data_IF_179909733657
#
_entry.id   IF_179909733657
#
_cell.length_a   1.000
_cell.length_b   1.000
_cell.length_c   1.000
_cell.angle_alpha   90.00
_cell.angle_beta   90.00
_cell.angle_gamma   90.00
#
_symmetry.space_group_name_H-M   'P 1'
#
loop_
_entity.id
_entity.type
_entity.pdbx_description
1 polymer ?
#
# COMPACT_ATOMS: atom_id res chain seq x y z
N UNK A 1 0.44 20.97 -4.30
CA UNK A 1 0.11 21.11 -2.96
C UNK A 1 -0.06 19.40 -2.96
N UNK A 2 0.46 18.63 -2.34
CA UNK A 2 0.64 16.80 -2.21
C UNK A 2 -0.18 16.86 -1.04
N UNK A 3 -1.13 16.53 -0.84
CA UNK A 3 -2.30 15.76 0.13
C UNK A 3 -1.29 14.49 1.07
N UNK A 4 -0.79 14.95 1.70
CA UNK A 4 -0.44 13.69 2.59
C UNK A 4 -1.18 13.40 3.08
N UNK A 5 -1.54 11.65 2.60
CA UNK A 5 -1.85 10.77 2.95
C UNK A 5 -1.33 10.07 4.60
N UNK A 6 -2.25 10.28 5.54
CA UNK A 6 -1.86 10.59 7.05
C UNK A 6 -1.85 8.96 7.49
N UNK A 7 -1.28 7.61 6.94
CA UNK A 7 -1.66 6.43 7.40
C UNK A 7 -0.59 5.49 8.00
N UNK A 8 0.20 6.24 8.85
CA UNK A 8 1.32 5.68 9.62
C UNK A 8 1.27 6.14 11.41
N UNK A 9 -0.01 5.61 11.29
CA UNK A 9 -0.23 6.12 12.63
C UNK A 9 0.25 4.56 13.64
N UNK A 10 1.21 4.85 14.44
CA UNK A 10 1.70 3.78 15.49
C UNK A 10 0.97 4.19 16.58
N UNK A 11 0.47 3.56 17.30
CA UNK A 11 -0.52 3.66 18.61
C UNK A 11 0.36 3.19 19.72
N UNK A 12 0.88 3.67 20.48
CA UNK A 12 2.02 3.90 21.58
C UNK A 12 1.39 3.53 23.32
N UNK A 13 1.28 2.29 23.67
CA UNK A 13 1.04 2.30 25.19
C UNK A 13 1.67 1.78 25.77
N UNK A 14 1.36 2.50 27.48
CA UNK A 14 1.87 3.05 28.79
C UNK A 14 1.10 1.81 29.61
N UNK A 15 0.86 1.09 30.04
CA UNK A 15 0.49 -0.14 31.10
C UNK A 15 -0.63 -0.04 30.37
N UNK A 16 -1.21 -1.85 30.73
CA UNK A 16 -2.75 -1.93 30.36
C UNK A 16 -3.49 -1.47 29.69
N UNK A 17 -3.60 -1.49 28.65
CA UNK A 17 -4.53 -1.37 27.46
C UNK A 17 -4.85 0.19 27.04
N UNK A 18 -4.39 1.34 27.62
CA UNK A 18 -4.80 2.14 27.11
C UNK A 18 -3.53 3.24 26.18
N UNK A 19 -4.44 3.97 24.94
CA UNK A 19 -3.86 4.22 23.93
C UNK A 19 -3.39 5.86 23.91
N UNK A 20 -2.38 6.51 24.61
CA UNK A 20 -1.86 7.77 24.68
C UNK A 20 -1.62 8.58 23.37
N UNK A 21 -1.13 7.98 22.41
CA UNK A 21 0.13 8.99 21.77
C UNK A 21 -0.44 8.16 20.52
N UNK A 22 -0.38 9.45 19.33
CA UNK A 22 -0.89 8.90 17.94
C UNK A 22 1.02 9.72 17.27
N UNK A 23 1.59 8.92 16.63
CA UNK A 23 2.17 9.52 16.31
C UNK A 23 3.08 8.51 14.90
N UNK A 24 3.58 9.37 13.67
CA UNK A 24 4.04 8.35 13.11
C UNK A 24 5.43 8.08 12.94
N UNK A 25 5.90 7.44 12.32
CA UNK A 25 6.95 7.09 12.65
C UNK A 25 8.43 7.75 11.11
N UNK A 26 9.40 8.38 12.02
CA UNK A 26 10.32 9.56 11.74
C UNK A 26 9.31 11.01 11.35
N UNK A 27 7.89 11.05 11.84
CA UNK A 27 7.53 12.44 12.16
C UNK A 27 7.92 13.33 13.10
N UNK A 28 8.35 14.12 12.52
CA UNK A 28 8.91 15.40 13.49
C UNK A 28 7.68 16.00 14.56
N UNK A 29 6.44 15.11 14.30
CA UNK A 29 5.21 15.45 15.27
C UNK A 29 4.80 14.19 15.51
N UNK A 30 4.03 14.79 16.68
CA UNK A 30 3.29 13.49 17.24
C UNK A 30 2.25 14.13 18.30
N UNK A 31 0.91 13.63 18.66
CA UNK A 31 -0.38 13.82 19.11
C UNK A 31 -0.88 13.38 20.61
N UNK A 32 -0.69 14.07 21.51
CA UNK A 32 -1.04 13.24 22.80
C UNK A 32 -2.73 13.21 22.34
N UNK A 33 -3.62 11.64 22.40
CA UNK A 33 -4.85 11.38 21.91
C UNK A 33 -5.77 11.71 22.81
N UNK A 34 -5.97 12.08 24.05
CA UNK A 34 -6.69 12.59 25.13
C UNK A 34 -6.50 14.30 25.32
N UNK A 35 -5.55 15.20 25.15
CA UNK A 35 -5.41 16.43 25.07
C UNK A 35 -5.24 16.91 24.14
N UNK A 36 -5.07 16.37 23.38
CA UNK A 36 -5.16 16.82 22.10
C UNK A 36 -3.66 17.63 21.88
N UNK A 37 -2.94 17.90 23.12
CA UNK A 37 -1.49 18.71 22.79
C UNK A 37 -0.39 17.84 21.10
N UNK A 38 -0.01 18.84 21.08
CA UNK A 38 1.02 18.55 19.54
C UNK A 38 2.49 18.78 20.08
N UNK A 39 3.23 17.78 20.00
CA UNK A 39 4.85 17.54 20.10
C UNK A 39 5.53 17.49 19.04
N UNK A 40 6.85 18.36 18.98
CA UNK A 40 7.40 18.35 17.85
C UNK A 40 8.54 17.05 19.01
N UNK A 41 8.92 16.23 17.58
CA UNK A 41 9.87 15.53 18.05
C UNK A 41 11.42 15.43 17.13
N UNK A 42 12.20 16.03 17.67
CA UNK A 42 13.24 16.09 17.57
C UNK A 42 14.58 14.37 17.84
N UNK A 43 15.55 14.07 16.60
CA UNK A 43 16.31 12.69 16.82
C UNK A 43 17.12 13.67 16.75
N UNK A 44 18.53 13.40 17.36
CA UNK A 44 20.24 13.76 17.37
C UNK A 44 20.16 12.75 15.96
N UNK A 45 21.52 13.66 15.18
CA UNK A 45 22.00 13.04 13.96
C UNK A 45 22.74 11.70 14.13
N UNK A 46 23.02 11.27 15.41
CA UNK A 46 23.28 9.71 15.72
C UNK A 46 23.08 9.26 16.71
N UNK A 47 21.32 9.05 16.45
CA UNK A 47 21.17 8.71 18.03
C UNK A 47 20.83 7.22 17.99
N UNK A 48 21.30 7.18 19.44
CA UNK A 48 22.91 5.63 20.06
C UNK A 48 21.70 5.47 21.48
N UNK A 49 20.89 6.18 21.88
CA UNK A 49 19.82 6.69 23.11
C UNK A 49 18.51 6.58 22.86
N UNK A 50 17.36 6.58 23.99
CA UNK A 50 16.34 7.11 24.21
C UNK A 50 16.73 8.42 24.68
N UNK A 51 18.12 9.06 25.26
CA UNK A 51 18.08 10.19 25.80
C UNK A 51 18.34 11.43 24.40
N UNK A 52 18.87 10.78 23.39
CA UNK A 52 19.04 11.57 22.38
C UNK A 52 17.44 12.01 21.55
N UNK A 53 16.30 11.47 22.46
CA UNK A 53 15.45 12.12 21.19
C UNK A 53 14.73 12.99 22.65
N UNK A 54 14.49 13.99 21.78
CA UNK A 54 13.65 15.63 22.42
C UNK A 54 12.06 15.74 21.91
N UNK A 55 11.75 16.05 23.10
CA UNK A 55 10.05 15.76 22.83
C UNK A 55 10.11 17.33 22.91
N UNK A 56 8.77 18.04 22.57
CA UNK A 56 8.96 19.40 23.30
C UNK A 56 7.11 19.80 22.73
N UNK A 57 6.34 20.06 23.51
CA UNK A 57 4.93 20.22 23.05
C UNK A 57 5.55 22.21 21.97
N UNK A 58 4.42 21.90 21.00
CA UNK A 58 3.92 23.00 20.24
C UNK A 58 2.86 23.75 20.23
N UNK A 59 1.83 22.41 20.33
CA UNK A 59 0.38 23.51 20.59
C UNK A 59 -0.68 22.40 21.38
N UNK A 60 -1.96 23.11 21.90
CA UNK A 60 -2.83 22.47 22.82
C UNK A 60 -2.75 22.85 23.91
N UNK A 61 -3.55 22.77 24.50
CA UNK A 61 -3.12 22.60 26.13
C UNK A 61 -1.91 22.56 26.57
N UNK A 62 -1.31 23.53 27.58
CA UNK A 62 -0.20 23.25 28.14
C UNK A 62 -0.56 22.49 29.18
N UNK A 63 -0.09 20.96 29.05
CA UNK A 63 -0.59 20.07 29.91
C UNK A 63 0.88 19.86 30.22
N UNK A 64 1.55 19.81 31.74
CA UNK A 64 3.04 19.29 32.50
C UNK A 64 2.30 17.74 32.27
N UNK A 65 2.87 17.37 31.50
CA UNK A 65 3.41 15.91 31.22
C UNK A 65 4.28 15.21 32.07
N UNK A 66 4.01 14.11 32.90
CA UNK A 66 5.17 13.49 34.01
C UNK A 66 6.69 13.34 33.01
N UNK A 67 7.29 13.43 34.04
CA UNK A 67 8.46 12.76 33.71
C UNK A 67 8.59 11.19 33.28
N UNK A 68 7.83 10.55 33.91
CA UNK A 68 8.21 9.23 33.44
C UNK A 68 6.96 8.89 32.30
N UNK A 69 5.79 9.69 31.89
CA UNK A 69 5.25 9.84 30.66
C UNK A 69 5.98 10.29 29.08
N UNK A 70 7.31 11.08 29.54
CA UNK A 70 8.01 11.47 28.49
C UNK A 70 9.28 10.57 28.38
N UNK A 71 9.51 9.85 29.17
CA UNK A 71 10.43 8.57 28.95
C UNK A 71 10.46 7.37 28.83
N UNK A 72 8.69 7.38 29.05
CA UNK A 72 7.96 6.18 28.45
C UNK A 72 8.26 6.55 26.95
N UNK A 73 7.55 7.57 26.52
CA UNK A 73 7.20 8.12 24.96
C UNK A 73 8.96 8.06 24.16
N UNK A 74 10.10 8.76 24.92
CA UNK A 74 11.16 7.88 24.47
C UNK A 74 11.73 6.72 23.99
N UNK A 75 11.31 6.02 24.90
CA UNK A 75 11.51 4.18 25.13
C UNK A 75 10.67 4.08 23.77
N UNK A 76 9.69 4.25 23.62
CA UNK A 76 8.76 3.66 22.38
C UNK A 76 8.83 3.96 20.93
N UNK A 77 9.61 5.47 21.27
CA UNK A 77 10.01 5.80 19.80
C UNK A 77 11.45 5.39 19.49
N UNK A 78 12.39 5.09 20.26
CA UNK A 78 13.34 4.19 20.04
C UNK A 78 13.51 3.02 19.99
N UNK A 79 12.28 2.56 20.38
CA UNK A 79 12.66 0.57 19.51
C UNK A 79 11.99 1.15 18.36
N UNK A 80 10.55 1.47 18.46
CA UNK A 80 10.28 2.04 16.60
C UNK A 80 11.12 2.14 16.08
N UNK A 81 12.14 2.88 15.88
CA UNK A 81 13.08 3.59 15.02
C UNK A 81 14.15 2.69 14.55
N UNK A 82 14.44 0.97 16.18
CA UNK A 82 15.32 0.33 15.99
C UNK A 82 14.91 -0.62 15.10
N UNK A 83 13.63 -1.06 15.26
CA UNK A 83 12.53 -1.82 14.44
C UNK A 83 12.69 -1.75 12.89
N UNK A 84 12.41 -0.22 12.87
CA UNK A 84 12.66 0.34 11.33
C UNK A 84 13.85 -0.01 10.81
N UNK A 85 15.01 0.15 11.38
CA UNK A 85 16.29 0.89 11.02
C UNK A 85 16.58 -0.77 10.30
N UNK A 86 16.61 -2.06 11.27
CA UNK A 86 16.67 -2.86 10.68
C UNK A 86 15.55 -3.66 9.64
N UNK A 87 14.38 -3.30 9.71
CA UNK A 87 13.10 -3.73 8.41
C UNK A 87 13.92 -2.82 6.89
N UNK A 88 14.08 -1.67 7.15
CA UNK A 88 14.98 -1.10 6.06
C UNK A 88 16.10 -1.89 5.27
N UNK A 89 16.94 -2.27 6.35
CA UNK A 89 18.26 -3.15 6.51
C UNK A 89 18.19 -4.55 5.76
N UNK A 90 17.36 -5.07 6.29
CA UNK A 90 16.55 -6.52 5.80
C UNK A 90 15.94 -6.69 4.47
N UNK A 91 15.29 -5.61 4.25
CA UNK A 91 14.55 -5.65 3.10
C UNK A 91 15.78 -4.55 1.67
N UNK A 92 17.04 -3.88 2.14
CA UNK A 92 17.90 -3.84 1.91
C UNK A 92 18.28 -5.35 0.89
N UNK A 93 18.89 -5.85 1.85
CA UNK A 93 19.53 -7.42 1.85
C UNK A 93 19.25 -8.06 1.11
N UNK A 94 17.63 -8.52 1.53
CA UNK A 94 16.53 -9.28 0.82
C UNK A 94 16.41 -8.58 -0.94
N UNK A 95 16.31 -7.55 -1.10
CA UNK A 95 16.25 -6.80 -2.96
C UNK A 95 17.53 -7.21 -3.46
N UNK A 96 18.73 -6.74 -2.52
CA UNK A 96 20.34 -6.55 -3.56
C UNK A 96 20.72 -7.82 -3.13
N UNK A 97 20.91 -8.47 -2.24
CA UNK A 97 21.89 -9.34 -1.56
C UNK A 97 21.60 -10.74 -2.65
N UNK A 98 19.92 -10.91 -1.98
CA UNK A 98 19.00 -12.19 -2.22
C UNK A 98 18.32 -11.90 -3.34
N UNK A 99 18.60 -10.95 -4.02
CA UNK A 99 17.90 -10.94 -5.61
C UNK A 99 16.20 -10.78 -5.17
N UNK A 100 15.53 -10.54 -4.29
CA UNK A 100 14.43 -10.35 -4.14
C UNK A 100 13.76 -11.89 -3.79
N UNK A 101 14.35 -13.11 -3.63
CA UNK A 101 13.74 -13.87 -3.36
C UNK A 101 13.40 -14.35 -2.26
N UNK A 102 12.34 -13.99 -1.81
CA UNK A 102 11.96 -14.43 -0.11
C UNK A 102 11.89 -15.58 0.69
N UNK A 103 11.43 -16.99 -0.46
CA UNK A 103 11.51 -18.29 -0.62
C UNK A 103 12.89 -18.35 -0.13
N UNK A 104 14.28 -18.56 -0.86
CA UNK A 104 15.14 -18.54 -0.20
C UNK A 104 15.50 -17.85 1.38
N UNK A 105 15.50 -16.59 1.10
CA UNK A 105 15.60 -16.26 2.37
C UNK A 105 15.22 -16.78 3.65
N UNK A 106 13.48 -17.04 3.37
CA UNK A 106 13.34 -17.56 4.45
C UNK A 106 13.51 -19.31 4.45
N UNK A 107 14.39 -19.71 3.53
CA UNK A 107 15.35 -21.06 3.75
C UNK A 107 16.19 -21.29 4.53
N UNK A 108 16.95 -20.41 4.33
CA UNK A 108 18.48 -19.44 4.99
C UNK A 108 18.55 -19.13 5.89
N UNK A 109 17.24 -18.58 6.76
CA UNK A 109 16.95 -18.21 8.15
C UNK A 109 16.39 -19.17 8.38
N UNK A 110 15.53 -19.92 7.95
CA UNK A 110 15.17 -21.38 8.61
C UNK A 110 16.41 -22.52 9.39
N UNK A 111 17.09 -22.45 8.41
CA UNK A 111 18.48 -23.42 8.56
C UNK A 111 19.50 -22.98 9.58
N UNK A 112 19.69 -21.73 9.55
CA UNK A 112 20.33 -21.28 10.45
C UNK A 112 20.03 -20.91 11.73
N UNK A 113 18.94 -20.24 12.18
CA UNK A 113 18.33 -20.15 13.07
C UNK A 113 17.34 -20.98 13.90
N UNK A 114 17.11 -21.95 13.12
CA UNK A 114 16.68 -23.63 13.25
C UNK A 114 14.91 -23.05 13.97
N UNK A 115 14.27 -22.50 12.93
CA UNK A 115 12.88 -21.85 13.32
C UNK A 115 12.13 -22.05 12.00
N UNK A 116 11.41 -22.28 11.90
CA UNK A 116 9.77 -22.39 10.93
C UNK A 116 9.46 -20.24 10.27
N UNK A 117 10.49 -20.51 9.01
CA UNK A 117 10.34 -19.31 8.77
C UNK A 117 9.62 -19.56 7.24
N UNK A 118 8.56 -18.81 6.94
CA UNK A 118 7.97 -19.17 5.42
C UNK A 118 8.50 -17.23 4.71
N UNK A 119 8.41 -17.61 3.09
CA UNK A 119 8.53 -16.51 2.57
C UNK A 119 7.13 -15.23 2.78
N UNK A 120 6.34 -15.71 3.24
CA UNK A 120 5.09 -14.89 3.68
C UNK A 120 5.59 -14.37 5.44
N UNK A 121 6.15 -15.16 6.04
CA UNK A 121 6.70 -14.55 7.57
C UNK A 121 7.47 -13.34 6.84
N UNK A 122 8.44 -13.57 6.20
CA UNK A 122 9.40 -12.49 5.36
C UNK A 122 9.48 -11.54 5.25
N UNK A 123 7.99 -11.65 3.96
CA UNK A 123 7.04 -10.45 3.48
C UNK A 123 6.60 -9.39 4.79
N UNK A 124 5.93 -10.00 5.49
CA UNK A 124 5.08 -9.46 6.64
C UNK A 124 5.98 -8.55 7.32
N UNK A 125 7.19 -9.48 7.90
CA UNK A 125 8.76 -8.49 8.40
C UNK A 125 8.74 -7.30 7.58
N UNK A 126 8.39 -7.49 6.10
CA UNK A 126 8.92 -6.08 5.36
C UNK A 126 8.01 -5.04 4.76
N UNK A 127 6.67 -5.55 5.21
CA UNK A 127 5.53 -4.91 5.59
C UNK A 127 5.74 -3.68 6.08
N UNK A 128 5.36 -2.36 5.75
CA UNK A 128 5.68 -0.94 6.85
C UNK A 128 4.53 -1.04 7.98
N UNK A 129 5.28 -0.39 9.05
CA UNK A 129 4.85 -0.51 10.68
C UNK A 129 3.57 -0.23 10.31
N UNK A 130 2.86 -0.54 11.55
CA UNK A 130 1.39 0.09 11.15
C UNK A 130 0.06 -0.49 10.95
N UNK A 131 0.63 -1.52 9.95
CA UNK A 131 -0.39 -2.32 9.07
C UNK A 131 -0.91 -3.21 9.89
N UNK A 132 -2.21 -3.99 9.25
CA UNK A 132 -2.66 -4.90 10.47
C UNK A 132 -1.44 -6.28 10.05
N UNK A 133 -1.14 -6.50 8.48
CA UNK A 133 -0.18 -7.75 8.49
C UNK A 133 1.58 -7.04 8.57
N UNK A 134 1.44 -6.26 9.14
CA UNK A 134 2.83 -5.70 10.06
C UNK A 134 3.59 -6.64 10.95
N UNK A 135 4.69 -7.50 11.14
CA UNK A 135 5.52 -7.98 11.90
C UNK A 135 6.83 -7.58 12.09
N UNK A 136 7.38 -7.57 13.52
CA UNK A 136 8.95 -6.74 13.44
C UNK A 136 9.61 -8.21 13.21
N UNK A 137 10.69 -7.46 12.37
CA UNK A 137 12.09 -8.27 12.26
C UNK A 137 13.03 -8.76 13.22
N UNK A 138 12.56 -10.05 13.41
CA UNK A 138 13.74 -9.80 14.73
C UNK A 138 15.49 -10.02 14.66
N UNK A 139 16.06 -10.26 15.97
CA UNK A 139 17.41 -9.60 15.29
C UNK A 139 18.05 -11.35 15.01
N UNK A 140 17.76 -11.95 15.53
CA UNK A 140 17.92 -13.67 14.86
C UNK A 140 17.59 -13.66 13.51
N UNK A 141 16.88 -13.38 12.73
CA UNK A 141 16.18 -13.63 11.50
C UNK A 141 17.84 -12.35 10.69
N UNK A 142 18.08 -11.05 10.74
CA UNK A 142 19.07 -10.35 10.60
C UNK A 142 20.57 -11.40 10.82
N UNK A 143 20.85 -11.74 12.08
CA UNK A 143 22.09 -12.49 12.30
C UNK A 143 22.21 -13.69 11.40
N UNK A 144 20.91 -14.40 11.28
CA UNK A 144 20.76 -15.46 10.35
C UNK A 144 21.37 -15.35 8.90
N UNK A 145 21.14 -14.56 8.36
CA UNK A 145 21.19 -13.64 6.74
C UNK A 145 22.91 -13.05 6.73
N UNK A 146 23.19 -12.41 7.60
CA UNK A 146 24.63 -11.57 7.90
C UNK A 146 25.75 -12.66 7.91
N UNK A 147 25.06 -13.92 8.62
CA UNK A 147 25.87 -14.79 8.76
C UNK A 147 26.63 -15.71 7.65
N UNK A 148 24.43 -16.09 6.85
CA UNK A 148 25.04 -16.62 5.40
C UNK A 148 25.88 -15.91 5.28
N UNK A 149 25.98 -14.58 4.73
CA UNK A 149 26.52 -13.72 4.11
C UNK A 149 28.27 -13.73 4.07
N UNK A 150 28.66 -14.22 5.27
CA UNK A 150 29.78 -13.92 5.51
C UNK A 150 30.76 -15.04 5.44
N UNK A 151 30.46 -16.41 4.92
CA UNK A 151 30.61 -17.75 4.28
C UNK A 151 30.99 -17.35 2.87
N UNK A 152 32.80 -17.33 2.44
CA UNK A 152 32.80 -16.71 1.05
C UNK A 152 32.09 -17.51 -0.21
N UNK A 153 31.88 -19.26 0.31
CA UNK A 153 31.20 -20.31 -0.78
C UNK A 153 29.47 -19.68 -0.99
N UNK A 154 28.89 -19.09 0.13
CA UNK A 154 27.56 -18.62 -0.24
C UNK A 154 27.57 -17.11 -0.91
N UNK A 155 28.69 -16.39 -0.94
CA UNK A 155 28.83 -14.71 -1.72
C UNK A 155 28.59 -15.30 -3.53
N UNK A 156 29.07 -16.41 -3.45
CA UNK A 156 29.35 -17.04 -5.13
C UNK A 156 28.30 -17.64 -5.26
N UNK A 157 27.66 -18.11 -5.11
CA UNK A 157 25.98 -18.63 -4.51
C UNK A 157 25.01 -17.71 -4.87
N UNK A 158 25.48 -16.28 -4.23
CA UNK A 158 24.53 -15.58 -4.44
C UNK A 158 24.49 -14.30 -4.98
N UNK A 159 25.94 -14.59 -5.88
CA UNK A 159 26.34 -13.84 -7.22
C UNK A 159 25.46 -14.37 -8.29
N UNK A 160 25.67 -15.95 -8.49
CA UNK A 160 25.31 -16.55 -9.34
C UNK A 160 23.75 -16.31 -9.46
N UNK A 161 23.05 -16.49 -8.18
CA UNK A 161 21.66 -15.93 -8.52
C UNK A 161 21.00 -14.62 -8.75
N UNK A 162 22.10 -13.29 -8.44
CA UNK A 162 21.73 -12.40 -9.41
C UNK A 162 21.60 -12.33 -10.51
N UNK A 163 23.00 -13.01 -11.07
CA UNK A 163 23.17 -12.92 -12.61
C UNK A 163 22.20 -13.93 -13.09
N UNK A 164 22.02 -14.62 -12.76
CA UNK A 164 20.83 -15.61 -13.10
C UNK A 164 19.11 -15.08 -13.02
N UNK A 165 19.11 -14.19 -12.25
CA UNK A 165 17.82 -13.21 -11.85
C UNK A 165 17.94 -11.98 -13.48
N UNK A 166 19.30 -11.73 -13.28
CA UNK A 166 19.16 -10.27 -14.49
C UNK A 166 19.27 -10.94 -15.74
N UNK A 167 19.77 -11.95 -15.71
CA UNK A 167 19.83 -12.43 -17.07
C UNK A 167 18.62 -13.11 -17.63
N UNK A 168 17.01 -13.39 -16.86
CA UNK A 168 16.22 -13.38 -17.39
C UNK A 168 15.21 -12.36 -18.21
N UNK A 169 14.90 -12.60 -19.24
CA UNK A 169 13.85 -11.52 -19.66
C UNK A 169 12.42 -10.81 -18.87
N UNK A 170 12.95 -9.56 -19.32
CA UNK A 170 11.15 -9.36 -18.44
C UNK A 170 9.92 -10.09 -18.13
N UNK A 171 9.96 -9.88 -16.71
CA UNK A 171 8.15 -11.28 -17.00
C UNK A 171 7.71 -10.28 -17.78
N UNK A 172 6.89 -11.01 -18.73
CA UNK A 172 6.11 -10.12 -18.82
C UNK A 172 4.71 -9.91 -18.35
N UNK A 173 4.46 -11.42 -17.49
CA UNK A 173 3.05 -11.73 -16.50
C UNK A 173 3.87 -11.79 -15.47
N UNK A 174 3.13 -11.31 -14.01
CA UNK A 174 3.54 -11.86 -12.58
C UNK A 174 2.56 -12.88 -12.43
N UNK A 175 3.53 -14.19 -12.50
CA UNK A 175 3.25 -15.71 -11.79
C UNK A 175 2.33 -15.80 -10.50
N UNK A 176 1.77 -16.86 -10.41
CA UNK A 176 1.21 -17.18 -8.55
C UNK A 176 2.36 -17.00 -7.89
N UNK A 177 3.40 -17.89 -8.41
CA UNK A 177 4.72 -17.99 -7.59
C UNK A 177 5.36 -16.88 -7.15
N UNK A 178 5.18 -15.84 -8.32
CA UNK A 178 5.64 -14.73 -7.37
C UNK A 178 4.89 -13.82 -6.35
N UNK A 179 3.41 -13.81 -6.68
CA UNK A 179 2.79 -12.98 -6.07
C UNK A 179 3.11 -13.97 -4.30
N UNK A 180 2.93 -15.16 -4.38
CA UNK A 180 3.34 -16.12 -3.34
C UNK A 180 4.65 -15.52 -2.83
N UNK A 181 5.59 -15.92 -3.41
CA UNK A 181 6.79 -15.01 -2.69
C UNK A 181 7.52 -13.94 -2.55
N UNK A 182 6.53 -13.04 -3.10
CA UNK A 182 6.62 -11.64 -3.30
C UNK A 182 5.60 -10.75 -2.51
N UNK A 183 4.57 -10.54 -2.87
CA UNK A 183 3.40 -9.69 -2.86
C UNK A 183 2.25 -10.10 -1.91
N UNK A 184 1.70 -11.70 -2.07
CA UNK A 184 0.67 -11.91 -1.06
C UNK A 184 0.52 -11.39 0.31
N UNK A 185 1.84 -10.67 0.93
CA UNK A 185 1.03 -10.16 2.26
C UNK A 185 1.02 -8.32 1.56
N UNK A 186 1.66 -8.34 0.93
CA UNK A 186 1.32 -6.57 0.50
C UNK A 186 -0.10 -6.32 -0.05
N UNK A 187 -0.57 -7.70 -0.98
CA UNK A 187 -1.98 -7.82 -1.69
C UNK A 187 -2.88 -7.74 -0.83
N UNK A 188 -2.76 -8.37 0.26
CA UNK A 188 -3.59 -8.72 0.98
C UNK A 188 -4.11 -7.94 1.95
N UNK A 189 -3.31 -7.03 2.95
CA UNK A 189 -2.87 -5.96 3.07
C UNK A 189 -3.33 -4.62 2.58
N UNK A 190 -3.38 -4.48 1.74
CA UNK A 190 -4.42 -3.10 0.57
C UNK A 190 -5.40 -3.67 0.19
N UNK A 191 -5.49 -5.04 0.31
CA UNK A 191 -7.51 -5.65 0.35
C UNK A 191 -7.81 -5.12 1.91
N UNK A 192 -7.03 -5.49 3.01
CA UNK A 192 -8.10 -5.21 4.24
C UNK A 192 -8.19 -3.66 3.98
N UNK A 193 -6.95 -2.65 3.91
CA UNK A 193 -7.04 -1.66 4.25
C UNK A 193 -8.12 -0.95 3.13
N UNK A 194 -8.73 -1.52 1.70
CA UNK A 194 -9.59 -0.60 1.41
C UNK A 194 -11.07 -1.22 1.79
N UNK A 195 -11.22 -2.40 2.30
CA UNK A 195 -12.73 -3.01 3.07
C UNK A 195 -12.60 -1.67 4.60
N UNK A 196 -11.65 -1.65 5.07
CA UNK A 196 -11.75 -0.94 5.92
C UNK A 196 -12.15 0.57 5.91
N UNK A 197 -11.68 0.81 4.98
CA UNK A 197 -11.54 2.15 4.11
C UNK A 197 -13.54 2.81 4.05
N UNK A 198 -13.78 1.43 3.19
CA UNK A 198 -14.82 1.32 2.74
C UNK A 198 -15.92 1.19 3.85
N UNK A 199 -15.57 0.66 4.64
CA UNK A 199 -16.71 0.29 5.76
C UNK A 199 -17.11 1.52 6.67
N UNK A 200 -15.38 2.01 7.07
CA UNK A 200 -15.83 3.38 7.58
C UNK A 200 -16.28 4.56 6.98
N UNK A 201 -16.23 4.56 5.63
CA UNK A 201 -16.82 5.65 4.51
C UNK A 201 -18.41 5.27 4.82
N UNK A 202 -18.86 4.45 4.67
CA UNK A 202 -20.53 3.84 5.01
C UNK A 202 -20.99 3.98 6.52
N UNK A 203 -19.64 3.89 7.16
CA UNK A 203 -20.30 3.89 9.23
C UNK A 203 -20.53 5.57 8.87
N UNK A 204 -19.24 6.05 8.43
CA UNK A 204 -19.93 8.17 8.69
C UNK A 204 -20.88 8.30 8.09
N UNK A 205 -21.73 7.64 7.43
CA UNK A 205 -22.64 8.24 6.47
C UNK A 205 -24.03 8.78 6.87
N UNK A 206 -24.88 9.86 6.67
CA UNK A 206 -25.89 10.28 7.18
C UNK A 206 -27.11 9.31 6.65
N UNK A 207 -28.52 9.55 7.84
CA UNK A 207 -29.12 8.86 7.35
C UNK A 207 -29.49 9.91 5.85
N UNK A 208 -29.67 11.20 5.67
CA UNK A 208 -29.76 12.10 4.67
C UNK A 208 -29.22 11.59 3.34
N UNK A 209 -27.86 11.24 3.89
CA UNK A 209 -26.64 11.01 2.54
C UNK A 209 -27.27 10.00 1.75
N UNK A 210 -27.71 8.73 2.43
CA UNK A 210 -28.07 8.05 1.99
C UNK A 210 -28.11 7.08 1.11
N UNK A 211 -29.30 8.12 0.13
CA UNK A 211 -29.82 7.26 -0.85
C UNK A 211 -29.30 8.13 -1.89
N UNK A 212 -28.89 9.57 -1.80
CA UNK A 212 -27.58 9.61 -2.62
C UNK A 212 -26.58 8.96 -2.72
N UNK A 213 -25.86 8.36 -1.88
CA UNK A 213 -24.95 7.24 -1.87
C UNK A 213 -25.17 5.93 -2.72
N UNK A 214 -26.25 5.14 -2.46
CA UNK A 214 -27.27 4.35 -3.30
C UNK A 214 -26.86 4.54 -4.19
N UNK A 215 -27.68 5.52 -5.03
CA UNK A 215 -28.00 5.68 -6.45
C UNK A 215 -26.41 5.56 -6.49
N UNK A 216 -25.26 6.43 -6.35
CA UNK A 216 -24.16 6.48 -7.02
C UNK A 216 -23.69 5.15 -7.05
N UNK A 217 -23.32 4.48 -6.13
CA UNK A 217 -23.21 2.79 -6.18
C UNK A 217 -24.22 2.24 -7.08
N UNK A 218 -25.28 2.66 -7.13
CA UNK A 218 -25.99 1.27 -8.47
C UNK A 218 -25.59 1.94 -9.63
N UNK A 219 -25.64 3.13 -9.59
CA UNK A 219 -25.34 3.74 -11.06
C UNK A 219 -23.48 3.55 -11.43
N UNK A 220 -22.53 3.47 -10.36
CA UNK A 220 -21.12 2.66 -11.15
C UNK A 220 -21.23 1.29 -10.57
N UNK A 221 -21.96 0.81 -10.26
CA UNK A 221 -22.43 -0.51 -10.46
C UNK A 221 -22.80 -1.23 -11.91
N UNK A 222 -24.10 -0.76 -12.54
CA UNK A 222 -24.64 -0.58 -13.51
C UNK A 222 -23.85 -0.22 -15.11
N UNK A 223 -22.64 0.79 -14.89
CA UNK A 223 -22.10 1.33 -15.41
C UNK A 223 -20.96 0.00 -15.83
N UNK A 224 -20.26 -0.45 -14.71
CA UNK A 224 -19.26 -1.23 -14.97
C UNK A 224 -19.54 -2.42 -15.36
N UNK A 225 -21.08 -2.81 -15.00
CA UNK A 225 -21.61 -4.01 -15.94
C UNK A 225 -21.45 -3.94 -17.22
N UNK A 226 -22.12 -2.99 -17.36
CA UNK A 226 -22.17 -2.59 -19.23
C UNK A 226 -21.00 -2.65 -19.94
N UNK A 227 -20.08 -1.98 -19.31
CA UNK A 227 -18.70 -1.71 -19.67
C UNK A 227 -18.16 -3.62 -19.76
N UNK A 228 -18.47 -4.34 -18.97
CA UNK A 228 -18.02 -5.78 -19.18
C UNK A 228 -18.94 -6.85 -20.11
N UNK A 229 -20.21 -6.66 -19.98
CA UNK A 229 -20.93 -7.11 -21.06
C UNK A 229 -20.17 -6.90 -22.47
N UNK A 230 -20.60 -5.24 -22.92
CA UNK A 230 -19.95 -4.99 -23.94
C UNK A 230 -18.16 -5.55 -24.20
N UNK A 231 -17.54 -5.58 -23.94
CA UNK A 231 -16.14 -6.01 -23.60
C UNK A 231 -16.27 -7.51 -23.96
N UNK A 232 -16.78 -8.39 -23.05
CA UNK A 232 -17.77 -9.93 -23.42
C UNK A 232 -18.32 -10.09 -24.69
N UNK A 233 -19.31 -9.25 -25.20
CA UNK A 233 -19.81 -9.22 -26.34
C UNK A 233 -18.82 -9.10 -27.57
N UNK A 234 -17.79 -8.13 -27.47
CA UNK A 234 -16.55 -7.94 -28.10
C UNK A 234 -15.96 -8.61 -28.67
N UNK A 235 -15.55 -9.93 -27.33
CA UNK A 235 -14.65 -11.13 -27.87
C UNK A 235 -15.15 -12.36 -28.17
N UNK A 236 -16.49 -11.88 -27.76
CA UNK A 236 -17.61 -13.39 -28.53
C UNK A 236 -17.94 -12.79 -30.21
N UNK A 237 -18.06 -11.80 -30.54
CA UNK A 237 -18.49 -11.13 -31.22
C UNK A 237 -17.36 -12.07 -32.42
N UNK A 238 -16.07 -11.32 -32.24
CA UNK A 238 -14.96 -12.14 -32.62
C UNK A 238 -14.39 -12.65 -32.88
N UNK A 239 -14.59 -13.87 -31.92
CA UNK A 239 -14.11 -15.13 -32.13
C UNK A 239 -15.38 -16.41 -33.03
N UNK A 240 -16.88 -15.75 -32.86
CA UNK A 240 -17.59 -16.18 -33.93
C UNK A 240 -17.52 -16.33 -35.24
N UNK A 241 -16.65 -14.89 -35.52
CA UNK A 241 -16.54 -14.26 -37.39
C UNK A 241 -15.19 -14.17 -37.42
N UNK A 242 -14.10 -14.57 -36.89
CA UNK A 242 -13.05 -14.45 -36.81
C UNK A 242 -12.63 -15.48 -37.27
N UNK A 243 -11.66 -15.53 -39.08
CA UNK A 243 -11.18 -17.09 -39.45
C UNK A 243 -9.60 -17.53 -38.79
N UNK A 244 -9.05 -16.56 -38.26
CA UNK A 244 -7.68 -16.57 -37.43
C UNK A 244 -7.38 -15.36 -36.48
N UNK A 245 -6.26 -15.95 -35.53
CA UNK A 245 -5.79 -15.42 -34.49
C UNK A 245 -5.73 -14.02 -34.60
N UNK A 246 -5.12 -13.49 -35.52
CA UNK A 246 -5.19 -12.11 -36.13
C UNK A 246 -6.43 -11.44 -36.28
N UNK A 247 -6.52 -11.98 -37.40
CA UNK A 247 -8.54 -11.77 -37.42
C UNK A 247 -9.25 -11.32 -36.10
N UNK A 248 -8.91 -12.26 -35.25
CA UNK A 248 -9.93 -12.20 -33.98
C UNK A 248 -9.56 -11.11 -32.77
N UNK A 249 -7.86 -10.73 -32.91
CA UNK A 249 -7.07 -9.54 -32.40
C UNK A 249 -7.74 -8.40 -32.99
N UNK A 250 -7.40 -8.45 -34.47
CA UNK A 250 -7.87 -7.01 -34.85
C UNK A 250 -9.14 -6.38 -34.71
N UNK A 251 -10.05 -7.59 -35.12
CA UNK A 251 -11.97 -7.15 -34.36
C UNK A 251 -12.15 -7.15 -32.94
N UNK A 252 -11.36 -7.95 -32.28
CA UNK A 252 -11.09 -7.12 -30.74
C UNK A 252 -11.27 -5.73 -30.12
N UNK A 253 -9.88 -5.39 -30.96
CA UNK A 253 -9.18 -4.03 -30.75
C UNK A 253 -10.26 -3.08 -31.44
N UNK A 254 -10.65 -3.05 -32.22
CA UNK A 254 -11.40 -2.11 -32.84
C UNK A 254 -12.66 -1.88 -32.11
N UNK A 255 -13.17 -3.06 -32.26
CA UNK A 255 -14.47 -2.85 -31.45
C UNK A 255 -14.82 -2.84 -29.97
N UNK A 256 -13.41 -2.51 -29.30
CA UNK A 256 -13.02 -1.92 -28.06
C UNK A 256 -12.88 -0.40 -28.58
N UNK A 257 -12.13 0.00 -29.32
CA UNK A 257 -11.99 1.43 -29.48
C UNK A 257 -13.13 2.43 -29.88
N UNK A 258 -13.97 1.58 -30.84
CA UNK A 258 -15.07 2.26 -31.43
C UNK A 258 -16.05 2.56 -30.29
N UNK A 259 -16.21 1.37 -29.35
CA UNK A 259 -17.64 1.78 -28.44
C UNK A 259 -16.70 2.92 -27.30
N UNK A 260 -15.15 3.06 -26.91
CA UNK A 260 -14.76 3.84 -25.98
C UNK A 260 -14.81 5.18 -26.42
N UNK A 261 -15.27 5.56 -28.14
CA UNK A 261 -15.28 6.71 -29.10
C UNK A 261 -16.56 6.70 -28.75
N UNK A 262 -17.63 6.07 -28.73
CA UNK A 262 -19.14 6.33 -29.01
C UNK A 262 -19.53 6.27 -27.37
N UNK A 263 -18.92 6.29 -26.35
CA UNK A 263 -19.21 6.20 -24.76
C UNK A 263 -18.40 7.55 -24.39
N UNK A 264 -17.47 8.01 -25.17
CA UNK A 264 -16.70 10.00 -24.89
C UNK A 264 -18.12 10.66 -25.59
N UNK A 265 -18.15 10.03 -26.94
CA UNK A 265 -19.39 11.42 -27.50
C UNK A 265 -20.77 11.33 -26.68
N UNK A 266 -21.18 9.91 -26.24
CA UNK A 266 -22.73 10.53 -25.25
C UNK A 266 -22.74 10.97 -23.76
N UNK A 267 -21.37 10.72 -23.16
CA UNK A 267 -20.74 11.19 -21.73
C UNK A 267 -20.96 12.80 -21.92
N UNK A 268 -20.07 13.08 -23.39
CA UNK A 268 -19.99 14.61 -23.71
C UNK A 268 -21.05 15.42 -24.19
N UNK A 269 -22.39 14.62 -24.89
CA UNK A 269 -23.42 15.18 -24.95
C UNK A 269 -24.59 15.08 -23.80
N UNK A 270 -24.12 14.06 -23.04
CA UNK A 270 -25.25 13.98 -21.04
C UNK A 270 -24.55 15.23 -20.45
N UNK A 271 -23.13 15.72 -20.74
CA UNK A 271 -22.56 16.44 -19.55
C UNK A 271 -22.87 18.21 -20.04
N UNK A 272 -23.38 18.28 -21.59
CA UNK A 272 -23.84 19.75 -22.28
C UNK A 272 -25.10 19.34 -21.84
N UNK A 273 -26.00 18.55 -22.34
CA UNK A 273 -27.34 18.29 -21.50
C UNK A 273 -27.28 19.01 -20.34
N UNK A 274 -26.69 18.39 -19.35
CA UNK A 274 -27.25 18.38 -18.11
C UNK A 274 -26.76 19.93 -17.49
N UNK A 275 -25.74 20.37 -18.51
CA UNK A 275 -24.98 21.89 -17.62
C UNK A 275 -25.89 23.03 -18.67
N UNK A 276 -27.14 23.06 -19.53
CA UNK A 276 -27.69 23.41 -20.71
C UNK A 276 -26.36 24.59 -21.51
N UNK A 277 -25.22 23.63 -22.22
CA UNK A 277 -24.29 24.27 -22.98
C UNK A 277 -24.49 23.64 -24.38
N UNK A 278 -23.43 24.24 -25.02
CA UNK A 278 -23.72 24.00 -26.74
C UNK A 278 -24.99 24.35 -26.87
N UNK A 279 -25.60 23.43 -28.14
CA UNK A 279 -26.63 23.53 -28.92
C UNK A 279 -28.02 23.42 -27.31
N UNK A 280 -27.83 22.94 -26.34
CA UNK A 280 -28.73 22.98 -25.15
C UNK A 280 -29.10 23.77 -24.59
N UNK A 281 -28.34 24.93 -24.78
CA UNK A 281 -28.34 26.50 -24.13
C UNK A 281 -29.32 27.00 -24.78
N UNK A 282 -29.45 26.70 -26.13
CA UNK A 282 -30.57 27.08 -27.04
C UNK A 282 -31.89 26.83 -26.62
N UNK A 283 -33.28 27.33 -27.09
CA UNK A 283 -33.99 26.59 -26.46
C UNK A 283 -34.83 25.53 -27.83
N UNK A 284 -34.04 26.10 -29.48
CA UNK A 284 -34.21 25.45 -30.50
C UNK A 284 -33.40 24.40 -31.25
N UNK A 285 -32.21 24.23 -29.94
CA UNK A 285 -31.07 23.44 -29.77
C UNK A 285 -30.07 23.77 -31.18
N UNK A 286 -29.92 25.29 -31.70
CA UNK A 286 -28.82 25.39 -32.41
C UNK A 286 -27.33 25.55 -31.69
N UNK A 287 -26.54 25.10 -32.63
CA UNK A 287 -25.04 25.80 -31.95
C UNK A 287 -24.89 26.97 -31.43
N UNK A 288 -23.64 27.46 -30.67
CA UNK A 288 -23.77 28.36 -30.11
C UNK A 288 -22.32 28.98 -31.35
N UNK A 289 -22.76 30.14 -32.13
CA UNK A 289 -21.92 30.59 -33.08
C UNK A 289 -20.56 31.28 -32.29
#
# INVERSE_FOLDING_TARGET
MRTLCAHNVRIGRVGEGIVTWIYSYLSSQGTHKETGTVFTIEYARNTQSPTDITIRPISGPRQQFSRTEIESLKEELWVAMHDERRRTRMRSMVESEFAGDRQFVASVISKLASRNVSARTVQAWLIEPGKPSSRFCPEWAMKALLEYQSKPENQERLRARKESKESQPWPQKRTILDVADKHAVQFATAEIERDERIRKAWTDITLVDLPSKLFELERRMAERIRYLEDRVFALTSALKHGKSFDEYQAAVLDEVNNRESEDYEVRNTRLSIEAQTEEFAHPEGLASD
#
